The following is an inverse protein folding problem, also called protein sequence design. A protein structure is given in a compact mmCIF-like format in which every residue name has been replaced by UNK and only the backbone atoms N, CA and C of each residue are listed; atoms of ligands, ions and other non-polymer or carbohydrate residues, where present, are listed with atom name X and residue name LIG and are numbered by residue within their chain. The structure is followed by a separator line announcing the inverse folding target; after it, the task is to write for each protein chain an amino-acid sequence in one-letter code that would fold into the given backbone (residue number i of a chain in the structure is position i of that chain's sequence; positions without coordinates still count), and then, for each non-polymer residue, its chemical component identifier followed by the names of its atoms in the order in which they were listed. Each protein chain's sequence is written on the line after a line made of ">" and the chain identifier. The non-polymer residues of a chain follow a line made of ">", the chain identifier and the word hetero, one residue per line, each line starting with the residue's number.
data_IF_432263006064
#
_entry.id   IF_432263006064
#
_cell.length_a   1.000
_cell.length_b   1.000
_cell.length_c   1.000
_cell.angle_alpha   90.00
_cell.angle_beta   90.00
_cell.angle_gamma   90.00
#
_symmetry.space_group_name_H-M   'P 1'
#
loop_
_entity.id
_entity.type
_entity.pdbx_description
1 polymer ?
#
# COMPACT_ATOMS: atom_id res chain seq x y z
N UNK A 1 28.75 13.99 0.82
CA UNK A 1 27.97 12.99 0.43
C UNK A 1 26.90 13.52 0.23
N UNK A 2 26.19 14.81 -0.29
CA UNK A 2 24.85 15.42 -0.44
C UNK A 2 24.29 15.44 -1.72
N UNK A 3 25.08 15.60 -2.80
CA UNK A 3 24.03 15.37 -4.60
C UNK A 3 23.57 14.16 -4.39
N UNK A 4 24.14 13.19 -4.45
CA UNK A 4 23.50 11.73 -5.11
C UNK A 4 22.38 11.38 -4.28
N UNK A 5 21.95 11.57 -2.88
CA UNK A 5 20.76 10.86 -2.59
C UNK A 5 19.81 12.01 -2.69
N UNK A 6 20.25 13.14 -3.06
CA UNK A 6 18.89 13.99 -3.34
C UNK A 6 18.47 14.10 -4.42
N UNK A 7 19.13 13.12 -5.77
CA UNK A 7 19.17 12.80 -7.21
C UNK A 7 17.44 11.49 -7.11
N UNK A 8 18.44 10.20 -6.60
CA UNK A 8 17.95 9.42 -5.98
C UNK A 8 16.60 9.73 -5.64
N UNK A 9 16.53 10.33 -4.55
CA UNK A 9 14.94 10.85 -4.31
C UNK A 9 14.00 11.22 -5.10
N UNK A 10 14.88 12.46 -6.47
CA UNK A 10 13.76 12.88 -7.19
C UNK A 10 13.12 12.01 -8.05
N UNK A 11 13.96 10.67 -8.57
CA UNK A 11 13.57 9.86 -9.21
C UNK A 11 12.54 8.71 -8.82
N UNK A 12 12.58 8.41 -7.79
CA UNK A 12 11.75 7.91 -6.97
C UNK A 12 10.46 8.44 -6.82
N UNK A 13 10.29 9.86 -6.88
CA UNK A 13 8.90 10.29 -6.92
C UNK A 13 8.06 10.43 -8.41
N UNK A 14 9.05 10.46 -9.27
CA UNK A 14 8.55 10.38 -10.53
C UNK A 14 7.94 8.90 -10.96
N UNK A 15 8.48 7.93 -10.77
CA UNK A 15 7.80 6.28 -10.41
C UNK A 15 6.90 6.41 -10.19
N UNK A 16 6.64 6.87 -8.94
CA UNK A 16 5.09 6.53 -7.70
C UNK A 16 4.09 7.33 -8.37
N UNK A 17 4.18 8.31 -9.38
CA UNK A 17 2.92 9.20 -9.58
C UNK A 17 2.04 8.69 -10.81
N UNK A 18 2.60 7.55 -11.55
CA UNK A 18 1.57 7.00 -12.90
C UNK A 18 0.51 6.49 -12.81
N UNK A 19 0.39 5.98 -11.85
CA UNK A 19 -0.84 5.12 -11.08
C UNK A 19 -1.94 5.81 -10.80
N UNK A 20 -1.81 6.89 -10.04
CA UNK A 20 -2.75 8.06 -9.48
C UNK A 20 -3.15 8.31 -10.70
N UNK A 21 -2.62 9.10 -11.70
CA UNK A 21 -2.99 10.24 -12.45
C UNK A 21 -3.69 9.63 -13.47
N UNK A 22 -3.14 7.97 -13.85
CA UNK A 22 -3.67 7.58 -14.47
C UNK A 22 -5.52 7.12 -14.40
N UNK A 23 -5.58 6.64 -12.56
CA UNK A 23 -6.89 6.55 -12.50
C UNK A 23 -7.81 8.25 -12.76
N UNK A 24 -7.01 8.92 -12.29
CA UNK A 24 -8.18 10.30 -12.27
C UNK A 24 -8.29 10.67 -13.92
N UNK A 25 -6.96 10.38 -14.74
CA UNK A 25 -7.17 10.66 -16.23
C UNK A 25 -8.50 9.62 -16.33
N UNK A 26 -8.64 8.55 -16.22
CA UNK A 26 -9.34 7.03 -16.93
C UNK A 26 -10.87 7.92 -16.24
N UNK A 27 -10.71 8.09 -14.87
CA UNK A 27 -12.00 8.59 -14.43
C UNK A 27 -12.64 9.78 -15.12
N UNK A 28 -11.89 10.75 -15.38
CA UNK A 28 -12.61 12.23 -15.98
C UNK A 28 -12.88 11.41 -17.41
N UNK A 29 -11.89 10.97 -18.41
CA UNK A 29 -12.29 10.08 -19.94
C UNK A 29 -13.70 9.65 -19.47
N UNK A 30 -14.26 8.70 -18.55
CA UNK A 30 -15.01 8.35 -18.72
C UNK A 30 -16.07 9.40 -18.50
N UNK A 31 -16.06 10.70 -17.73
CA UNK A 31 -16.71 11.34 -17.14
C UNK A 31 -17.16 12.63 -18.66
N UNK A 32 -16.42 13.13 -19.16
CA UNK A 32 -16.35 12.95 -20.57
C UNK A 32 -17.36 12.02 -21.34
N UNK A 33 -17.21 10.95 -21.50
CA UNK A 33 -17.81 10.29 -22.60
C UNK A 33 -19.51 10.61 -22.23
N UNK A 34 -19.35 10.39 -20.56
CA UNK A 34 -20.88 10.27 -20.49
C UNK A 34 -21.39 11.52 -20.79
N UNK A 35 -20.92 12.48 -20.23
CA UNK A 35 -20.86 14.02 -20.51
C UNK A 35 -21.49 14.02 -22.42
N UNK A 36 -20.85 13.96 -23.08
CA UNK A 36 -20.59 14.01 -24.60
C UNK A 36 -21.43 13.05 -25.06
N UNK A 37 -22.32 12.10 -24.28
CA UNK A 37 -23.10 11.23 -24.87
C UNK A 37 -24.41 11.58 -24.23
N UNK A 38 -24.63 11.89 -23.02
CA UNK A 38 -25.76 12.84 -22.51
C UNK A 38 -26.27 14.19 -23.53
N UNK A 39 -25.14 14.78 -24.16
CA UNK A 39 -25.65 16.17 -25.41
C UNK A 39 -25.81 15.59 -26.27
N UNK A 40 -25.20 14.24 -26.61
CA UNK A 40 -25.79 13.51 -27.97
C UNK A 40 -27.33 13.36 -28.00
N UNK A 41 -27.78 12.49 -26.85
CA UNK A 41 -28.65 12.23 -26.46
C UNK A 41 -29.46 13.18 -26.28
N UNK A 42 -29.52 14.61 -26.02
CA UNK A 42 -30.01 15.36 -25.82
C UNK A 42 -30.05 16.56 -27.21
N UNK A 43 -28.94 16.08 -28.04
CA UNK A 43 -29.29 16.75 -29.57
C UNK A 43 -30.28 15.96 -30.09
N UNK A 44 -30.22 14.95 -30.18
CA UNK A 44 -30.97 13.47 -30.65
C UNK A 44 -32.23 13.93 -30.56
N UNK A 45 -32.80 13.97 -28.92
CA UNK A 45 -34.58 13.75 -28.48
C UNK A 45 -34.93 15.10 -29.29
N UNK A 46 -33.91 16.57 -29.50
CA UNK A 46 -34.49 17.71 -29.63
C UNK A 46 -34.58 17.43 -31.39
N UNK A 47 -33.60 16.92 -32.07
CA UNK A 47 -34.06 16.74 -33.54
C UNK A 47 -35.52 15.66 -33.82
N UNK A 48 -35.72 14.60 -32.93
CA UNK A 48 -36.93 13.91 -33.14
C UNK A 48 -37.98 14.78 -33.24
N UNK A 49 -37.97 15.84 -31.80
CA UNK A 49 -39.15 17.02 -31.57
C UNK A 49 -39.17 18.07 -32.72
N UNK A 50 -38.33 17.91 -33.69
CA UNK A 50 -38.34 19.07 -34.26
C UNK A 50 -39.01 18.34 -35.63
N UNK A 51 -38.74 16.90 -35.79
CA UNK A 51 -39.08 16.34 -37.02
C UNK A 51 -40.23 15.70 -36.28
N UNK A 52 -40.89 15.25 -35.39
CA UNK A 52 -42.17 15.24 -35.23
C UNK A 52 -43.44 16.17 -35.12
N UNK A 53 -42.70 17.49 -34.70
CA UNK A 53 -43.31 18.68 -35.21
C UNK A 53 -43.94 19.19 -36.62
N UNK A 54 -42.73 19.17 -37.71
CA UNK A 54 -42.62 18.84 -38.84
C UNK A 54 -43.17 18.34 -39.75
N UNK A 55 -43.57 16.96 -39.59
CA UNK A 55 -44.28 15.80 -39.48
C UNK A 55 -45.53 16.13 -39.35
N UNK A 56 -46.00 16.51 -38.58
CA UNK A 56 -47.55 17.01 -37.76
C UNK A 56 -47.71 17.79 -38.65
N UNK A 57 -47.59 18.99 -38.90
CA UNK A 57 -47.63 20.27 -39.75
C UNK A 57 -48.14 20.00 -41.51
N UNK A 58 -46.97 18.70 -41.43
CA UNK A 58 -47.16 18.34 -43.55
C UNK A 58 -48.36 17.10 -43.39
N UNK A 59 -48.91 16.57 -42.23
CA UNK A 59 -49.85 15.57 -42.36
C UNK A 59 -51.17 16.12 -42.10
N UNK A 60 -51.17 17.28 -41.41
CA UNK A 60 -52.53 17.96 -41.70
C UNK A 60 -52.88 18.48 -43.36
N UNK A 61 -51.87 18.37 -44.18
CA UNK A 61 -51.93 18.22 -45.66
C UNK A 61 -52.05 17.16 -46.79
N UNK A 62 -51.73 16.31 -46.00
CA UNK A 62 -51.65 14.83 -46.56
C UNK A 62 -52.73 13.63 -46.09
N UNK A 63 -52.99 12.94 -47.14
CA UNK A 63 -53.81 11.83 -46.36
C UNK A 63 -53.25 10.23 -46.15
N UNK A 64 -52.15 10.61 -45.69
CA UNK A 64 -50.88 9.24 -44.95
C UNK A 64 -52.25 8.79 -43.93
N UNK A 65 -52.04 7.25 -43.49
CA UNK A 65 -53.18 6.77 -42.51
C UNK A 65 -52.44 7.06 -40.79
N UNK A 66 -52.78 7.59 -40.46
CA UNK A 66 -52.25 7.57 -39.27
C UNK A 66 -51.28 6.37 -38.23
N UNK A 67 -51.88 5.31 -38.51
CA UNK A 67 -51.24 4.06 -38.25
C UNK A 67 -50.00 3.69 -38.62
N UNK A 68 -49.70 4.27 -39.95
CA UNK A 68 -48.26 4.00 -40.32
C UNK A 68 -46.73 5.07 -39.75
N UNK A 69 -47.54 6.17 -39.22
CA UNK A 69 -47.18 7.09 -38.78
C UNK A 69 -46.83 6.82 -36.51
N UNK A 70 -47.87 6.19 -36.48
CA UNK A 70 -47.45 5.54 -35.19
C UNK A 70 -46.57 4.15 -34.95
N UNK A 71 -46.59 3.56 -36.13
CA UNK A 71 -45.48 1.84 -36.22
C UNK A 71 -44.02 3.06 -36.62
N UNK A 72 -43.81 4.03 -37.34
CA UNK A 72 -43.22 4.09 -37.73
C UNK A 72 -42.05 4.72 -36.27
N UNK A 73 -43.05 5.25 -35.39
CA UNK A 73 -42.17 5.98 -34.38
C UNK A 73 -42.18 5.17 -33.21
N UNK A 74 -43.13 4.20 -33.54
CA UNK A 74 -42.99 3.12 -32.13
C UNK A 74 -41.40 2.00 -32.64
N UNK A 75 -40.93 2.07 -34.02
CA UNK A 75 -39.92 1.53 -34.20
C UNK A 75 -39.02 2.49 -33.97
N UNK A 76 -38.62 3.16 -34.38
CA UNK A 76 -37.99 4.57 -33.96
C UNK A 76 -37.46 4.67 -32.29
N UNK A 77 -38.68 4.61 -31.44
CA UNK A 77 -38.38 4.49 -30.34
C UNK A 77 -37.59 3.24 -29.67
N UNK A 78 -38.40 2.17 -30.05
CA UNK A 78 -37.25 1.30 -29.41
C UNK A 78 -36.19 0.93 -30.17
N UNK A 79 -35.80 1.22 -31.04
CA UNK A 79 -34.43 1.61 -31.61
C UNK A 79 -33.70 2.28 -30.85
N UNK A 80 -33.95 3.47 -30.35
CA UNK A 80 -33.57 4.64 -29.21
C UNK A 80 -33.01 3.59 -28.07
N UNK A 81 -34.00 3.18 -27.25
CA UNK A 81 -34.19 2.15 -26.59
C UNK A 81 -32.87 0.95 -26.48
N UNK A 82 -33.14 0.62 -27.45
CA UNK A 82 -31.92 -0.51 -27.94
C UNK A 82 -30.51 0.01 -27.74
N UNK A 83 -29.94 0.90 -28.27
CA UNK A 83 -29.11 1.52 -28.88
C UNK A 83 -28.72 2.16 -26.38
N UNK A 84 -29.27 2.71 -26.33
CA UNK A 84 -29.39 2.96 -25.10
C UNK A 84 -28.86 1.91 -23.83
N UNK A 85 -29.91 0.83 -24.20
CA UNK A 85 -29.57 -0.78 -23.73
C UNK A 85 -27.68 -0.71 -23.77
N UNK A 86 -27.61 -1.06 -25.09
CA UNK A 86 -26.73 -1.60 -25.56
C UNK A 86 -25.26 -0.36 -25.23
N UNK A 87 -25.31 0.99 -25.09
CA UNK A 87 -24.50 1.88 -24.76
C UNK A 87 -24.11 1.38 -22.53
N UNK A 88 -25.32 1.51 -21.97
CA UNK A 88 -25.20 1.21 -20.37
C UNK A 88 -24.73 0.01 -20.51
N UNK A 89 -24.93 -1.24 -20.99
CA UNK A 89 -24.22 -2.08 -20.64
C UNK A 89 -22.76 -2.28 -21.05
N UNK A 90 -22.41 -1.77 -22.20
CA UNK A 90 -20.99 -1.65 -22.79
C UNK A 90 -20.41 -0.36 -21.66
N UNK A 91 -20.80 0.74 -20.74
CA UNK A 91 -20.14 1.69 -19.77
C UNK A 91 -20.04 0.31 -18.51
N UNK A 92 -21.04 -0.73 -17.99
CA UNK A 92 -21.21 -1.05 -17.22
C UNK A 92 -20.01 -2.14 -17.22
N UNK A 93 -19.60 -3.16 -18.66
CA UNK A 93 -18.87 -4.11 -18.85
C UNK A 93 -17.94 -3.84 -18.74
N UNK A 94 -17.33 -2.55 -19.38
CA UNK A 94 -16.07 -1.33 -18.97
C UNK A 94 -15.48 -1.28 -17.41
N UNK A 95 -16.24 -0.45 -16.72
CA UNK A 95 -15.98 -0.25 -15.28
C UNK A 95 -15.98 -1.43 -14.53
N UNK A 96 -17.02 -2.85 -14.69
CA UNK A 96 -16.73 -3.81 -13.65
C UNK A 96 -15.30 -4.59 -14.30
N UNK A 97 -15.17 -4.79 -15.72
CA UNK A 97 -13.58 -4.87 -16.10
C UNK A 97 -12.60 -4.38 -15.59
N UNK A 98 -12.57 -2.82 -15.07
CA UNK A 98 -11.29 -1.97 -14.83
C UNK A 98 -11.12 -2.63 -13.71
N UNK A 99 -12.57 -2.51 -12.87
CA UNK A 99 -12.39 -2.70 -11.18
C UNK A 99 -12.03 -3.64 -10.84
N UNK A 100 -12.27 -4.95 -11.78
CA UNK A 100 -12.01 -5.95 -10.89
C UNK A 100 -10.28 -6.85 -11.77
N UNK A 101 -10.14 -5.81 -12.86
CA UNK A 101 -8.51 -5.94 -12.86
C UNK A 101 -7.34 -5.24 -11.74
N UNK A 102 -8.17 -4.08 -11.46
CA UNK A 102 -7.78 -3.03 -10.58
C UNK A 102 -7.45 -4.06 -9.32
N UNK A 103 -8.36 -4.47 -8.87
CA UNK A 103 -8.58 -5.22 -7.44
C UNK A 103 -7.71 -6.59 -7.87
N UNK A 104 -8.18 -7.67 -8.43
CA UNK A 104 -7.19 -8.28 -8.76
C UNK A 104 -5.48 -8.11 -8.88
N UNK A 105 -4.85 -7.02 -9.36
CA UNK A 105 -3.97 -6.76 -9.30
C UNK A 105 -3.21 -5.91 -8.42
N UNK A 106 -4.36 -5.20 -7.44
CA UNK A 106 -3.34 -4.58 -6.12
C UNK A 106 -3.59 -5.75 -5.03
N UNK A 107 -4.31 -6.99 -5.26
CA UNK A 107 -4.72 -8.21 -4.28
C UNK A 107 -3.41 -9.08 -4.34
N UNK A 108 -3.18 -9.34 -5.75
CA UNK A 108 -2.23 -10.01 -6.35
C UNK A 108 -0.29 -9.48 -5.59
N UNK A 109 -0.22 -8.06 -5.97
CA UNK A 109 0.70 -7.23 -5.69
C UNK A 109 0.88 -7.42 -3.90
N UNK A 110 0.16 -7.17 -3.90
CA UNK A 110 -0.37 -6.81 -1.97
C UNK A 110 0.27 -8.14 -1.59
N UNK A 111 -0.47 -9.06 -1.89
CA UNK A 111 -0.01 -10.87 -1.43
C UNK A 111 1.31 -10.95 -0.89
N UNK A 112 1.72 -11.09 -2.34
CA UNK A 112 3.01 -10.94 -2.96
C UNK A 112 3.98 -10.91 -2.22
N UNK A 113 3.84 -9.51 -2.24
CA UNK A 113 4.60 -8.34 -1.22
C UNK A 113 4.95 -8.61 0.17
N UNK A 114 3.48 -8.75 1.02
CA UNK A 114 3.54 -9.26 2.23
C UNK A 114 3.89 -10.74 2.64
N UNK A 115 3.93 -11.47 1.50
CA UNK A 115 3.82 -13.20 1.73
C UNK A 115 5.74 -12.73 1.47
N UNK A 116 6.00 -12.51 0.85
CA UNK A 116 7.49 -12.43 0.62
C UNK A 116 8.56 -11.66 1.63
N UNK A 117 7.92 -10.63 2.32
CA UNK A 117 8.27 -9.87 3.00
C UNK A 117 8.11 -10.81 4.84
N UNK A 118 7.22 -11.37 4.79
CA UNK A 118 7.28 -12.39 6.35
C UNK A 118 7.96 -13.42 5.61
N UNK A 119 8.17 -14.13 4.49
CA UNK A 119 8.82 -15.30 4.81
C UNK A 119 10.15 -14.59 4.09
N UNK A 120 10.81 -13.23 4.66
CA UNK A 120 12.24 -13.12 4.56
C UNK A 120 12.46 -12.67 5.77
N UNK A 121 11.27 -12.45 6.67
CA UNK A 121 11.43 -12.16 8.13
C UNK A 121 11.78 -13.66 8.69
N UNK A 122 10.89 -14.64 8.86
CA UNK A 122 11.32 -16.07 9.40
C UNK A 122 12.06 -16.73 8.59
N UNK A 123 12.70 -16.72 7.56
CA UNK A 123 13.76 -17.21 7.44
C UNK A 123 15.27 -16.73 7.28
N UNK A 124 14.99 -15.53 8.20
CA UNK A 124 16.25 -14.85 8.81
C UNK A 124 16.29 -14.93 9.89
N UNK A 125 15.29 -14.81 10.79
CA UNK A 125 14.89 -15.31 12.24
C UNK A 125 15.29 -17.27 12.18
N UNK A 126 15.03 -17.73 11.95
CA UNK A 126 15.65 -19.42 11.33
C UNK A 126 17.49 -19.66 11.39
N UNK A 127 17.71 -18.85 10.39
CA UNK A 127 18.95 -19.11 10.14
C UNK A 127 20.06 -18.67 11.05
N UNK A 128 19.43 -17.14 11.80
CA UNK A 128 20.33 -16.37 12.99
C UNK A 128 19.92 -17.37 14.03
N UNK A 129 19.12 -18.22 14.78
CA UNK A 129 18.75 -19.16 15.59
C UNK A 129 19.89 -20.20 15.23
N UNK A 130 19.66 -21.09 13.94
CA UNK A 130 19.97 -22.04 13.69
C UNK A 130 22.23 -21.95 13.53
N UNK A 131 22.14 -20.86 12.96
CA UNK A 131 23.54 -20.46 13.26
C UNK A 131 24.22 -20.34 14.41
N UNK A 132 23.33 -19.37 15.70
CA UNK A 132 23.89 -19.14 17.00
C UNK A 132 23.61 -21.01 17.83
N UNK A 133 22.99 -21.86 17.44
CA UNK A 133 22.80 -22.88 18.19
C UNK A 133 24.48 -23.49 17.62
N UNK A 134 24.47 -23.76 16.22
CA UNK A 134 26.03 -24.47 15.78
C UNK A 134 27.13 -23.98 16.09
N UNK A 135 26.69 -22.15 16.23
CA UNK A 135 28.08 -21.81 17.10
C UNK A 135 28.55 -22.39 18.48
N UNK A 136 27.31 -22.40 19.31
CA UNK A 136 27.22 -22.81 20.61
C UNK A 136 27.58 -24.16 20.69
N UNK A 137 26.99 -24.96 19.96
CA UNK A 137 27.98 -26.56 19.91
C UNK A 137 29.17 -26.86 19.25
N UNK A 138 29.75 -25.66 18.31
CA UNK A 138 31.23 -25.99 17.99
C UNK A 138 32.11 -25.46 19.45
N UNK A 139 31.54 -24.58 19.65
CA UNK A 139 32.29 -23.93 21.14
C UNK A 139 32.27 -24.34 22.43
N UNK A 140 30.92 -25.12 22.81
CA UNK A 140 31.00 -26.55 23.42
C UNK A 140 32.02 -27.69 23.17
N UNK A 141 32.20 -28.07 22.15
CA UNK A 141 33.05 -29.03 21.66
C UNK A 141 34.37 -28.80 21.73
N UNK A 142 34.75 -27.62 21.37
CA UNK A 142 36.13 -27.28 21.63
C UNK A 142 36.45 -27.45 22.98
N UNK A 143 35.82 -26.82 23.49
CA UNK A 143 36.20 -26.31 25.44
C UNK A 143 36.23 -27.40 25.76
N UNK A 144 35.26 -28.68 25.36
CA UNK A 144 35.95 -29.63 25.82
C UNK A 144 36.75 -30.89 25.83
N UNK A 145 37.01 -30.42 24.72
CA UNK A 145 38.22 -31.48 24.07
C UNK A 145 39.64 -30.58 24.28
N UNK A 146 39.47 -29.25 25.04
CA UNK A 146 40.64 -28.27 25.50
C UNK A 146 40.65 -28.66 27.14
N UNK A 147 39.72 -29.25 27.49
CA UNK A 147 39.31 -29.45 29.23
C UNK A 147 40.31 -30.74 29.55
N UNK A 148 40.02 -31.57 28.47
CA UNK A 148 40.17 -33.06 28.53
C UNK A 148 41.48 -33.12 28.31
N UNK A 149 42.76 -31.87 27.46
CA UNK A 149 44.37 -31.75 27.30
C UNK A 149 44.46 -31.21 28.37
N UNK A 150 43.94 -30.21 29.00
CA UNK A 150 44.60 -30.01 30.86
C UNK A 150 44.82 -31.23 31.25
N UNK A 151 43.48 -31.58 31.31
CA UNK A 151 43.65 -32.89 32.51
C UNK A 151 44.56 -33.75 32.77
N UNK A 152 44.73 -34.52 31.40
CA UNK A 152 46.34 -35.32 31.01
C UNK A 152 47.56 -34.82 31.61
N UNK A 153 47.57 -33.00 30.93
CA UNK A 153 48.79 -32.25 31.28
C UNK A 153 49.26 -32.13 33.42
N UNK A 154 47.87 -31.90 33.93
CA UNK A 154 48.12 -32.29 35.28
C UNK A 154 48.86 -33.62 36.03
N UNK A 155 48.53 -34.79 35.34
CA UNK A 155 49.01 -35.59 36.09
C UNK A 155 50.57 -34.93 36.62
N UNK A 156 50.80 -34.70 37.58
CA UNK A 156 52.33 -34.65 38.13
C UNK A 156 52.63 -35.63 38.14
N UNK A 157 53.45 -36.24 37.99
CA UNK A 157 54.70 -37.26 38.64
C UNK A 157 54.49 -37.21 40.07
N UNK A 158 54.11 -38.74 40.77
CA UNK A 158 54.22 -38.55 41.83
C UNK A 158 55.45 -37.55 42.55
N UNK A 159 55.04 -36.99 44.22
CA UNK A 159 56.03 -36.55 44.38
C UNK A 159 57.22 -37.22 44.68
N UNK A 160 58.68 -36.68 44.72
CA UNK A 160 59.81 -37.43 44.79
C UNK A 160 59.72 -38.09 46.54
N UNK A 161 60.10 -38.98 46.70
CA UNK A 161 60.13 -39.15 47.77
C UNK A 161 61.30 -38.79 48.75
N UNK A 162 60.71 -38.56 49.87
CA UNK A 162 61.05 -37.45 51.09
C UNK A 162 62.49 -37.76 51.13
N UNK A 163 63.32 -36.92 50.86
CA UNK A 163 65.05 -36.50 50.91
C UNK A 163 65.12 -36.43 52.39
N UNK A 164 66.02 -36.97 52.68
CA UNK A 164 66.31 -37.11 53.91
C UNK A 164 67.56 -35.90 54.22
N UNK A 165 67.12 -35.28 55.30
CA UNK A 165 68.12 -33.91 55.56
C UNK A 165 69.11 -33.93 55.56
N UNK A 166 69.83 -32.78 54.48
CA UNK A 166 71.32 -32.42 54.27
C UNK A 166 71.42 -31.32 55.35
N UNK A 167 72.83 -30.92 55.72
CA UNK A 167 73.17 -29.99 56.21
C UNK A 167 72.77 -29.08 55.98
N UNK A 168 72.58 -27.62 56.22
CA UNK A 168 72.69 -26.27 55.65
C UNK A 168 73.96 -26.04 54.87
N UNK A 169 74.06 -25.17 54.21
CA UNK A 169 74.67 -24.58 53.10
C UNK A 169 74.67 -22.85 53.45
N UNK A 170 76.17 -22.47 53.16
CA UNK A 170 76.34 -20.60 53.84
C UNK A 170 75.62 -20.00 52.79
N UNK A 171 75.25 -18.39 53.54
CA UNK A 171 74.83 -17.82 52.84
C UNK A 171 75.03 -17.12 51.22
N UNK A 172 74.94 -17.02 50.53
CA UNK A 172 74.96 -16.32 49.35
C UNK A 172 73.71 -15.51 49.13
N UNK A 173 74.09 -14.20 48.95
CA UNK A 173 73.39 -12.92 48.59
C UNK A 173 72.86 -13.15 47.23
N UNK A 174 71.79 -13.56 46.63
CA UNK A 174 71.34 -13.21 45.13
C UNK A 174 69.93 -13.45 45.01
N UNK A 175 69.66 -11.52 44.67
CA UNK A 175 68.38 -11.09 44.40
C UNK A 175 67.64 -12.00 42.76
N UNK A 176 67.47 -13.17 43.30
CA UNK A 176 66.39 -13.57 41.56
C UNK A 176 64.79 -13.15 41.88
N UNK A 177 65.03 -12.02 41.54
CA UNK A 177 63.51 -11.59 40.61
C UNK A 177 62.47 -12.60 39.84
N UNK A 178 62.73 -13.62 40.48
CA UNK A 178 61.83 -15.07 39.26
C UNK A 178 60.71 -15.38 40.16
N UNK A 179 59.34 -15.60 39.75
CA UNK A 179 58.58 -16.00 40.04
C UNK A 179 56.83 -15.62 40.18
N UNK A 180 56.69 -14.76 40.17
CA UNK A 180 55.20 -13.99 40.04
C UNK A 180 54.68 -14.54 38.94
N UNK A 181 55.20 -14.91 37.82
CA UNK A 181 54.11 -14.81 36.70
C UNK A 181 53.86 -16.69 36.31
N UNK A 182 54.00 -17.47 37.71
CA UNK A 182 53.56 -18.76 37.63
C UNK A 182 51.46 -18.85 38.44
N UNK A 183 51.36 -17.64 38.71
CA UNK A 183 50.23 -17.53 39.38
C UNK A 183 49.06 -17.18 38.18
N UNK A 184 49.57 -16.65 36.81
CA UNK A 184 48.23 -16.32 36.25
C UNK A 184 48.00 -17.14 35.09
N UNK A 185 48.60 -18.63 35.36
CA UNK A 185 48.12 -19.73 33.85
C UNK A 185 47.15 -20.55 35.28
N UNK A 186 46.89 -20.65 36.61
CA UNK A 186 46.06 -21.51 37.69
C UNK A 186 44.71 -21.89 36.76
N UNK A 187 44.53 -23.19 36.60
CA UNK A 187 43.25 -23.27 35.99
C UNK A 187 42.10 -22.68 36.29
N UNK A 188 42.10 -22.60 37.41
CA UNK A 188 40.94 -21.34 38.47
C UNK A 188 40.89 -20.22 37.41
N UNK A 189 41.72 -19.40 37.30
CA UNK A 189 41.38 -18.56 36.82
C UNK A 189 40.93 -18.26 35.23
N UNK A 190 41.36 -19.34 34.35
CA UNK A 190 40.51 -19.70 33.04
C UNK A 190 38.95 -20.03 33.31
N UNK A 191 39.22 -20.83 34.06
CA UNK A 191 37.18 -20.67 34.53
C UNK A 191 36.54 -20.12 34.82
N UNK A 192 37.44 -19.11 35.60
CA UNK A 192 36.72 -18.09 35.81
C UNK A 192 36.47 -16.64 35.12
N UNK A 193 37.88 -16.50 34.52
CA UNK A 193 37.71 -15.95 32.69
C UNK A 193 36.46 -16.22 31.65
N UNK A 194 36.75 -17.67 31.87
CA UNK A 194 35.55 -18.85 30.59
C UNK A 194 33.85 -18.25 31.37
N UNK A 195 33.99 -18.49 32.89
CA UNK A 195 32.49 -17.86 33.32
C UNK A 195 31.68 -16.86 33.18
N UNK A 196 32.94 -15.84 33.16
CA UNK A 196 32.87 -14.44 32.77
C UNK A 196 32.22 -13.90 31.41
N UNK A 197 32.70 -14.71 30.41
CA UNK A 197 33.01 -14.55 29.24
C UNK A 197 31.15 -15.01 29.34
N UNK A 198 31.23 -16.54 29.44
CA UNK A 198 29.74 -17.36 29.01
C UNK A 198 28.63 -16.35 29.79
N UNK A 199 28.61 -15.63 31.07
CA UNK A 199 27.77 -15.02 31.59
C UNK A 199 27.21 -13.41 30.76
N UNK A 200 28.55 -12.87 30.08
CA UNK A 200 28.48 -11.63 29.37
C UNK A 200 27.73 -12.34 27.87
N UNK A 201 27.74 -13.39 27.76
CA UNK A 201 27.24 -13.74 26.00
C UNK A 201 25.46 -14.36 26.95
N UNK A 202 25.18 -14.66 27.42
CA UNK A 202 24.60 -15.45 27.94
C UNK A 202 23.30 -13.86 28.35
N UNK A 203 23.90 -13.25 28.84
CA UNK A 203 23.23 -11.70 29.26
C UNK A 203 22.68 -11.40 28.21
N UNK A 204 23.69 -11.07 27.02
CA UNK A 204 23.46 -10.08 25.46
C UNK A 204 22.20 -11.31 24.84
N UNK A 205 22.25 -12.83 25.14
CA UNK A 205 21.28 -13.63 24.48
C UNK A 205 19.73 -13.09 25.26
N UNK A 206 19.72 -13.15 26.35
CA UNK A 206 18.81 -12.48 27.52
C UNK A 206 17.92 -10.86 27.24
N UNK A 207 19.11 -10.07 26.86
CA UNK A 207 18.45 -9.14 25.84
C UNK A 207 18.08 -9.07 25.00
N UNK A 208 18.35 -10.04 23.82
CA UNK A 208 18.34 -10.52 22.35
C UNK A 208 16.80 -10.86 22.80
N UNK A 209 16.39 -12.05 23.42
CA UNK A 209 15.05 -12.42 24.01
C UNK A 209 14.24 -11.30 24.35
N UNK A 210 14.60 -10.30 25.25
CA UNK A 210 13.87 -9.56 25.93
C UNK A 210 13.23 -8.84 24.49
N UNK A 211 14.40 -8.06 23.78
CA UNK A 211 14.02 -7.16 22.65
C UNK A 211 13.16 -8.10 21.20
N UNK A 212 12.96 -9.32 21.04
CA UNK A 212 12.48 -10.28 20.51
C UNK A 212 10.96 -10.03 21.33
N UNK A 213 10.94 -10.26 22.63
CA UNK A 213 9.43 -10.23 23.50
C UNK A 213 9.35 -9.00 23.05
N UNK A 214 9.35 -7.80 23.27
CA UNK A 214 9.45 -6.29 22.95
C UNK A 214 8.51 -6.11 21.31
N UNK A 215 9.40 -6.71 20.57
CA UNK A 215 9.08 -6.57 18.88
C UNK A 215 8.20 -7.07 18.76
N UNK A 216 7.25 -8.19 19.20
CA UNK A 216 6.39 -9.24 19.29
C UNK A 216 4.84 -8.52 19.81
N UNK A 217 5.49 -7.75 20.98
CA UNK A 217 4.28 -6.80 21.06
C UNK A 217 4.05 -6.07 20.65
N UNK A 218 4.71 -5.22 20.19
CA UNK A 218 4.30 -3.91 19.11
C UNK A 218 3.71 -4.23 18.20
N UNK A 219 4.52 -5.36 17.26
CA UNK A 219 2.83 -6.12 16.39
C UNK A 219 1.60 -5.91 17.19
N UNK A 220 1.04 -6.08 18.16
CA UNK A 220 -0.02 -6.24 18.27
C UNK A 220 -0.78 -5.10 18.63
N UNK A 221 0.05 -3.10 18.70
CA UNK A 221 -0.17 -2.34 18.92
C UNK A 221 -0.51 -1.48 17.55
N UNK A 222 -0.01 -2.36 16.17
CA UNK A 222 -0.03 -1.50 14.99
C UNK A 222 -1.04 -2.33 14.62
N UNK A 223 -2.53 -3.12 14.58
CA UNK A 223 -3.87 -3.33 13.75
C UNK A 223 -4.51 -1.86 14.32
N UNK A 224 -4.47 -1.29 12.86
CA UNK A 224 -5.68 0.04 12.84
C UNK A 224 -6.77 -0.10 13.25
N UNK A 225 -7.62 -0.30 14.43
CA UNK A 225 -8.65 -0.83 15.24
C UNK A 225 -10.01 0.71 14.47
N UNK A 226 -10.05 0.45 13.27
CA UNK A 226 -10.77 1.39 12.43
C UNK A 226 -11.47 0.83 11.16
N UNK A 227 -12.30 -0.30 11.53
CA UNK A 227 -13.97 -0.33 10.75
C UNK A 227 -14.76 -1.45 11.33
N UNK A 228 -14.87 -0.49 11.83
CA UNK A 228 -16.70 -1.26 12.28
C UNK A 228 -17.55 -0.11 11.65
N UNK A 229 -18.43 -0.37 10.64
CA UNK A 229 -19.72 0.34 10.21
C UNK A 229 -20.92 -0.20 11.27
N UNK A 230 -21.02 0.60 12.04
CA UNK A 230 -22.51 0.43 12.77
C UNK A 230 -23.75 1.18 11.98
N UNK A 231 -24.49 0.24 11.24
CA UNK A 231 -25.63 0.49 10.72
C UNK A 231 -26.73 0.43 12.11
N UNK A 232 -27.47 1.41 11.75
CA UNK A 232 -28.89 1.00 12.55
C UNK A 232 -29.71 1.13 11.57
N UNK A 233 -30.37 -0.06 11.30
CA UNK A 233 -31.42 -0.38 10.91
C UNK A 233 -32.46 0.57 11.14
N UNK A 234 -33.81 1.28 10.62
CA UNK A 234 -34.81 1.00 11.14
C UNK A 234 -36.01 0.47 10.23
N UNK A 235 -36.48 -0.57 10.88
CA UNK A 235 -37.56 -1.61 10.68
C UNK A 235 -38.66 -0.48 11.06
N UNK A 236 -40.39 -0.77 10.72
CA UNK A 236 -41.24 -0.48 10.91
C UNK A 236 -41.02 1.26 10.46
N UNK A 237 -42.72 1.32 9.41
CA UNK A 237 -43.72 1.36 9.67
C UNK A 237 -44.66 0.90 8.27
N UNK A 238 -45.23 -0.34 8.59
CA UNK A 238 -46.94 -0.46 7.52
C UNK A 238 -47.81 0.31 8.33
N UNK A 239 -48.43 1.29 7.00
CA UNK A 239 -49.67 1.80 7.31
C UNK A 239 -50.56 2.27 6.36
N UNK A 240 -51.43 2.34 5.23
CA UNK A 240 -52.31 2.50 4.98
C UNK A 240 -52.82 4.15 5.05
N UNK A 241 -52.82 4.78 4.51
CA UNK A 241 -54.02 6.09 3.92
C UNK A 241 -54.01 6.86 3.42
N UNK A 242 -54.95 7.15 1.76
CA UNK A 242 -54.58 8.45 0.83
C UNK A 242 -56.06 9.12 2.44
N UNK A 243 -56.22 10.35 2.01
CA UNK A 243 -56.28 11.15 0.72
C UNK A 243 -55.84 12.29 1.18
N UNK A 244 -56.69 13.33 0.29
CA UNK A 244 -57.10 14.45 0.21
C UNK A 244 -55.56 15.25 -1.41
N UNK A 245 -56.44 15.40 -2.05
CA UNK A 245 -56.20 17.03 -3.10
C UNK A 245 -56.20 18.30 -2.38
N UNK A 246 -55.42 19.35 -2.72
CA UNK A 246 -55.26 20.46 -2.85
C UNK A 246 -54.55 21.01 -3.90
N UNK A 247 -55.55 21.41 -4.55
CA UNK A 247 -55.31 22.16 -5.93
C UNK A 247 -55.08 23.96 -5.15
N UNK A 248 -53.68 24.38 -5.91
CA UNK A 248 -53.98 26.09 -5.94
C UNK A 248 -53.13 25.84 -7.13
N UNK A 249 -54.35 26.30 -8.01
CA UNK A 249 -54.31 27.43 -8.38
C UNK A 249 -53.40 28.51 -8.83
N UNK A 250 -53.11 28.55 -10.52
CA UNK A 250 -52.67 29.65 -11.48
C UNK A 250 -53.14 30.76 -10.71
N UNK A 251 -52.27 31.90 -10.85
CA UNK A 251 -52.40 33.17 -11.39
C UNK A 251 -50.83 33.49 -12.42
N UNK A 252 -51.61 33.61 -13.25
CA UNK A 252 -50.81 34.48 -14.80
C UNK A 252 -50.16 36.23 -14.36
N UNK A 253 -49.33 36.44 -14.45
CA UNK A 253 -48.72 38.22 -14.33
C UNK A 253 -48.03 38.15 -15.60
N UNK A 254 -48.56 39.19 -16.05
CA UNK A 254 -48.41 39.35 -18.04
C UNK A 254 -46.87 39.97 -18.34
N UNK A 255 -46.37 39.89 -19.69
CA UNK A 255 -45.96 40.59 -20.71
C UNK A 255 -45.24 41.92 -19.94
N UNK A 256 -43.52 42.14 -20.42
CA UNK A 256 -43.43 43.10 -21.47
C UNK A 256 -41.92 42.97 -22.35
N UNK A 257 -42.63 43.39 -23.55
CA UNK A 257 -41.87 43.16 -24.96
C UNK A 257 -40.70 43.82 -24.31
N UNK A 258 -39.49 44.09 -24.64
CA UNK A 258 -38.64 44.96 -25.42
C UNK A 258 -37.65 44.08 -26.43
N UNK A 259 -37.89 44.49 -27.82
CA UNK A 259 -37.19 43.68 -28.78
C UNK A 259 -35.84 44.73 -28.80
N UNK A 260 -34.71 44.20 -29.05
CA UNK A 260 -33.08 44.51 -29.60
C UNK A 260 -32.43 45.51 -30.19
N UNK A 261 -31.54 46.26 -29.45
CA UNK A 261 -30.78 47.39 -29.45
C UNK A 261 -29.69 46.91 -30.63
N UNK A 262 -29.46 46.56 -31.80
CA UNK A 262 -28.92 46.47 -32.93
C UNK A 262 -27.83 47.91 -32.40
N UNK A 263 -26.36 47.31 -32.31
CA UNK A 263 -25.36 48.77 -32.27
C UNK A 263 -24.33 47.62 -33.12
N UNK A 264 -24.35 48.28 -34.07
CA UNK A 264 -22.78 48.33 -35.60
C UNK A 264 -21.56 48.24 -35.03
N UNK A 265 -20.35 47.61 -35.47
CA UNK A 265 -18.98 47.61 -35.20
C UNK A 265 -18.36 49.12 -35.59
N UNK A 266 -17.43 49.18 -34.72
CA UNK A 266 -16.04 50.35 -35.47
C UNK A 266 -14.80 49.59 -34.80
N UNK A 267 -14.42 49.38 -35.92
CA UNK A 267 -13.52 49.80 -36.95
C UNK A 267 -12.20 50.56 -36.26
N UNK A 268 -11.34 49.71 -36.38
CA UNK A 268 -9.42 50.49 -36.75
C UNK A 268 -8.95 49.50 -35.53
N UNK A 269 -8.41 48.68 -35.54
CA UNK A 269 -6.82 48.20 -35.09
C UNK A 269 -5.67 47.99 -36.27
N UNK A 270 -4.81 48.99 -36.60
CA UNK A 270 -4.13 48.39 -37.76
C UNK A 270 -3.14 47.19 -37.46
N UNK A 271 -3.23 46.84 -38.09
CA UNK A 271 -2.37 45.97 -39.21
C UNK A 271 -1.02 46.57 -38.97
N UNK A 272 0.34 46.63 -38.66
CA UNK A 272 1.37 47.32 -39.20
C UNK A 272 2.59 46.89 -37.94
N UNK A 273 2.95 45.67 -38.56
CA UNK A 273 4.60 45.23 -37.63
C UNK A 273 4.86 44.30 -38.58
N UNK A 274 5.66 44.52 -39.81
CA UNK A 274 6.81 44.13 -41.13
C UNK A 274 7.78 44.91 -41.03
N UNK A 275 8.63 45.01 -40.42
CA UNK A 275 10.04 45.32 -40.62
C UNK A 275 11.17 44.15 -39.83
N UNK A 276 12.02 43.69 -41.04
CA UNK A 276 12.93 43.12 -40.77
C UNK A 276 14.41 44.20 -40.40
N UNK A 277 14.82 43.46 -39.97
CA UNK A 277 16.19 43.64 -39.25
C UNK A 277 16.81 42.54 -38.09
#
# INVERSE_FOLDING_TARGET
>A
MNKKVKNKKKEYIKKKIPAFFLFIYFYSFIHIILHSFSIFLLRHLALVQTYFSSSLTFHLHSSLSPSSLFSFLLSFLLLLLLLTVIVFLFFFFVQTFFLSFFLSFFLNFFLSFFLSFFLSFFLAEYFLLSSSLILTFFLFHFFTSFSSLFSISVRFPPPPPPLIPLPPPPPSSSSSNRNHFSLLLRPQFLSFLFSVVISKYLSHISLISILSSFSSSLSFFFLPSSFYPSSPLPSFLSSSSLPFFHFYNFSPLPTQRQQPRRRTPSSLDQHQKNINC
#
